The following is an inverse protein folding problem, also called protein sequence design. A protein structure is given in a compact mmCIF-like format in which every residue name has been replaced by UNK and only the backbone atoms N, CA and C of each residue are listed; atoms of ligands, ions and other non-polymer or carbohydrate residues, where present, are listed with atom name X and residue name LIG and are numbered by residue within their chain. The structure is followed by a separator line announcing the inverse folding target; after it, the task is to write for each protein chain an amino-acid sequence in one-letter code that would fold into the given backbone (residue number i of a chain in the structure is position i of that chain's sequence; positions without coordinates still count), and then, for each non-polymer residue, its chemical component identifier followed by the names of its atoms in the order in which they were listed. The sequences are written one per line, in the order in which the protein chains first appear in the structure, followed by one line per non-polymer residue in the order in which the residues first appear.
data_IF_106965440814
#
_entry.id   IF_106965440814
#
_cell.length_a   1.000
_cell.length_b   1.000
_cell.length_c   1.000
_cell.angle_alpha   90.00
_cell.angle_beta   90.00
_cell.angle_gamma   90.00
#
_symmetry.space_group_name_H-M   'P 1'
#
loop_
_entity.id
_entity.type
_entity.pdbx_description
1 polymer ?
#
# COMPACT_ATOMS: atom_id res chain seq x y z
N UNK A 1 42.03 -37.50 0.55
CA UNK A 1 41.16 -36.44 1.98
C UNK A 1 40.96 -35.37 1.56
N UNK A 2 40.31 -35.10 0.77
CA UNK A 2 39.64 -33.41 0.37
C UNK A 2 38.06 -33.24 1.06
N UNK A 3 37.66 -32.62 2.32
CA UNK A 3 36.43 -32.04 3.15
C UNK A 3 36.28 -30.92 2.16
N UNK A 4 35.21 -31.06 1.36
CA UNK A 4 33.59 -30.31 0.98
C UNK A 4 32.90 -29.39 2.08
N UNK A 5 33.17 -28.36 2.17
CA UNK A 5 32.10 -27.43 3.28
C UNK A 5 32.34 -25.97 3.33
N UNK A 6 31.48 -25.18 2.67
CA UNK A 6 29.71 -24.72 2.61
C UNK A 6 29.57 -23.19 1.65
N UNK A 7 29.38 -23.71 0.31
CA UNK A 7 29.24 -22.36 -0.25
C UNK A 7 27.67 -22.65 -0.68
N UNK A 8 26.49 -22.00 0.30
CA UNK A 8 25.16 -22.03 0.25
C UNK A 8 25.32 -20.61 0.69
N UNK A 9 24.83 -19.79 0.07
CA UNK A 9 23.74 -18.18 -0.06
C UNK A 9 24.25 -17.43 -1.04
N UNK A 10 24.33 -17.76 -1.94
CA UNK A 10 24.47 -16.87 -3.14
C UNK A 10 23.32 -17.18 -4.36
N UNK A 11 22.20 -16.36 -4.30
CA UNK A 11 20.98 -16.42 -5.26
C UNK A 11 20.06 -16.07 -4.50
N UNK A 12 19.54 -14.89 -4.20
CA UNK A 12 18.51 -13.94 -4.15
C UNK A 12 18.68 -12.41 -4.29
N UNK A 13 19.92 -11.93 -4.78
CA UNK A 13 20.25 -10.31 -4.97
C UNK A 13 20.89 -9.79 -6.26
N UNK A 14 20.28 -10.29 -6.94
CA UNK A 14 20.28 -9.80 -8.91
C UNK A 14 18.95 -9.85 -9.86
N UNK A 15 18.06 -8.74 -9.11
CA UNK A 15 17.47 -8.32 -10.03
C UNK A 15 16.85 -6.61 -9.33
N UNK A 16 17.59 -6.15 -9.35
CA UNK A 16 17.93 -4.68 -9.34
C UNK A 16 19.06 -4.03 -10.33
N UNK A 17 18.53 -3.19 -11.15
CA UNK A 17 19.55 -2.29 -11.80
C UNK A 17 20.51 -3.06 -12.60
N UNK A 18 19.99 -3.34 -13.83
CA UNK A 18 21.30 -3.21 -15.30
C UNK A 18 19.73 -3.25 -16.20
N UNK A 19 19.27 -2.73 -16.83
CA UNK A 19 18.69 -1.85 -18.39
C UNK A 19 18.38 -0.97 -18.35
N UNK A 20 18.92 -0.07 -18.84
CA UNK A 20 18.75 1.24 -19.11
C UNK A 20 20.26 1.44 -20.02
N UNK A 21 20.19 1.19 -20.98
CA UNK A 21 21.26 1.63 -22.13
C UNK A 21 21.67 2.79 -22.25
N UNK A 22 22.61 3.58 -22.79
CA UNK A 22 22.77 4.74 -22.76
C UNK A 22 22.87 5.36 -24.62
N UNK A 23 21.82 5.74 -24.77
CA UNK A 23 21.49 6.63 -26.08
C UNK A 23 20.14 7.59 -25.85
N UNK A 24 20.50 9.12 -24.49
CA UNK A 24 19.44 9.76 -25.58
C UNK A 24 20.43 10.96 -24.26
N UNK A 25 21.84 11.41 -24.20
CA UNK A 25 22.56 12.30 -23.12
C UNK A 25 22.06 13.53 -24.19
N UNK A 26 20.92 14.35 -24.38
CA UNK A 26 20.29 15.75 -24.42
C UNK A 26 19.18 16.30 -23.17
N UNK A 27 19.76 16.82 -22.24
CA UNK A 27 19.35 17.75 -21.84
C UNK A 27 20.21 18.39 -20.88
N UNK A 28 21.67 19.17 -21.23
CA UNK A 28 21.91 20.59 -20.58
C UNK A 28 21.37 21.61 -20.12
N UNK A 29 19.99 21.32 -20.06
CA UNK A 29 19.42 22.64 -19.81
C UNK A 29 18.49 22.22 -18.47
N UNK A 30 18.68 22.71 -17.06
CA UNK A 30 17.40 22.58 -16.24
C UNK A 30 18.21 22.84 -15.09
N UNK A 31 19.79 22.63 -14.32
CA UNK A 31 20.39 23.15 -13.22
C UNK A 31 20.46 24.92 -13.38
N UNK A 32 18.81 25.64 -12.87
CA UNK A 32 18.52 26.74 -12.96
C UNK A 32 17.38 26.70 -12.43
N UNK A 33 16.19 26.22 -11.64
CA UNK A 33 15.09 26.40 -11.18
C UNK A 33 14.91 25.59 -10.82
N UNK A 34 15.83 25.39 -8.97
CA UNK A 34 15.92 24.57 -8.02
C UNK A 34 15.15 25.78 -6.71
N UNK A 35 14.27 26.56 -6.98
CA UNK A 35 14.02 27.67 -6.05
C UNK A 35 12.40 28.17 -5.97
N UNK A 36 11.62 27.23 -6.71
CA UNK A 36 9.96 27.14 -6.34
C UNK A 36 9.39 26.04 -6.85
N UNK A 37 9.66 25.16 -5.71
CA UNK A 37 8.48 23.90 -5.42
C UNK A 37 7.94 23.42 -4.34
N UNK A 38 8.29 24.57 -3.37
CA UNK A 38 7.47 24.63 -2.03
C UNK A 38 6.35 25.35 -2.64
N UNK A 39 4.73 24.80 -1.96
CA UNK A 39 3.70 25.91 -1.95
C UNK A 39 2.54 26.08 -3.82
N UNK A 40 2.81 24.56 -4.24
CA UNK A 40 1.29 24.60 -5.18
C UNK A 40 0.86 23.59 -4.94
N UNK A 41 0.84 22.78 -4.20
CA UNK A 41 0.15 21.43 -3.84
C UNK A 41 -1.44 21.37 -3.69
N UNK A 42 -1.70 23.20 -3.40
CA UNK A 42 -3.44 23.78 -2.79
C UNK A 42 -3.76 24.37 -4.11
N UNK A 43 -2.93 24.17 -5.01
CA UNK A 43 -3.57 25.00 -6.51
C UNK A 43 -4.69 24.00 -7.64
N UNK A 44 -4.24 22.46 -7.07
CA UNK A 44 -4.87 21.66 -8.02
C UNK A 44 -6.51 21.25 -7.74
N UNK A 45 -7.68 21.16 -8.28
CA UNK A 45 -8.66 21.04 -7.79
C UNK A 45 -8.83 19.75 -7.76
N UNK A 46 -9.73 19.34 -6.80
CA UNK A 46 -9.66 17.94 -6.13
C UNK A 46 -10.03 16.96 -7.15
N UNK A 47 -11.37 17.71 -8.04
CA UNK A 47 -11.67 17.13 -9.59
C UNK A 47 -10.63 16.32 -10.86
N UNK A 48 -9.54 17.11 -10.82
CA UNK A 48 -8.47 16.65 -11.45
C UNK A 48 -7.71 15.70 -10.10
N UNK A 49 -7.75 15.58 -9.67
CA UNK A 49 -6.71 14.39 -9.02
C UNK A 49 -7.32 13.11 -8.92
N UNK A 50 -9.12 13.20 -8.48
CA UNK A 50 -9.72 12.07 -9.10
C UNK A 50 -9.42 11.57 -10.28
N UNK A 51 -9.63 12.29 -11.80
CA UNK A 51 -9.66 12.07 -12.78
C UNK A 51 -8.33 11.49 -13.02
N UNK A 52 -7.08 12.35 -12.59
CA UNK A 52 -5.39 11.57 -12.59
C UNK A 52 -6.08 10.10 -11.81
N UNK A 53 -6.19 10.46 -10.61
CA UNK A 53 -6.70 8.61 -9.89
C UNK A 53 -6.88 7.73 -10.76
N UNK A 54 -8.06 8.03 -11.33
CA UNK A 54 -9.03 7.31 -12.69
C UNK A 54 -8.21 6.41 -13.69
N UNK A 55 -7.54 7.44 -14.16
CA UNK A 55 -6.09 7.21 -15.02
C UNK A 55 -5.52 6.22 -14.65
N UNK A 56 -4.81 6.64 -13.65
CA UNK A 56 -3.70 5.86 -12.78
C UNK A 56 -4.23 4.36 -12.69
N UNK A 57 -5.13 4.30 -12.33
CA UNK A 57 -6.67 2.49 -11.98
C UNK A 57 -6.56 2.25 -13.19
N UNK A 58 -6.73 2.44 -14.23
CA UNK A 58 -6.53 2.43 -15.72
C UNK A 58 -5.46 1.92 -16.08
N UNK A 59 -4.31 2.62 -16.05
CA UNK A 59 -2.98 2.54 -16.31
C UNK A 59 -2.29 0.79 -16.04
N UNK A 60 -2.85 0.50 -14.48
CA UNK A 60 -2.74 -0.63 -14.25
C UNK A 60 -3.14 -1.94 -15.17
N UNK A 61 -3.78 -1.75 -15.66
CA UNK A 61 -4.86 -2.82 -16.61
C UNK A 61 -3.84 -3.34 -17.75
N UNK A 62 -2.65 -2.77 -18.40
CA UNK A 62 -1.81 -3.50 -19.28
C UNK A 62 -0.76 -3.96 -18.28
N UNK A 63 -0.76 -3.73 -16.91
CA UNK A 63 0.83 -4.22 -16.14
C UNK A 63 0.09 -5.52 -15.62
N UNK A 64 -1.81 -5.67 -15.32
CA UNK A 64 -1.97 -6.68 -14.89
C UNK A 64 -2.23 -7.70 -16.33
N UNK A 65 -2.04 -7.62 -17.28
CA UNK A 65 -2.55 -8.44 -18.51
C UNK A 65 -0.98 -9.04 -19.04
N UNK A 66 0.52 -7.98 -18.71
CA UNK A 66 1.68 -8.87 -18.64
C UNK A 66 1.79 -9.44 -17.77
N UNK A 67 1.57 -9.59 -16.50
CA UNK A 67 1.86 -10.69 -15.50
C UNK A 67 0.50 -11.56 -15.32
N UNK A 68 -0.90 -11.69 -16.23
CA UNK A 68 -1.14 -12.62 -16.68
C UNK A 68 -0.60 -13.27 -17.48
N UNK A 69 -0.08 -12.85 -18.32
CA UNK A 69 0.77 -14.04 -19.55
C UNK A 69 2.03 -13.94 -19.29
N UNK A 70 3.05 -13.65 -18.54
CA UNK A 70 3.69 -14.03 -17.80
C UNK A 70 3.54 -15.61 -17.48
N UNK A 71 2.26 -15.56 -16.11
CA UNK A 71 1.74 -16.78 -15.28
C UNK A 71 1.55 -17.51 -16.58
N UNK A 72 0.59 -17.17 -17.16
CA UNK A 72 0.85 -18.35 -18.14
C UNK A 72 1.28 -19.05 -18.94
N UNK A 73 2.82 -18.01 -19.55
CA UNK A 73 4.27 -19.09 -20.11
C UNK A 73 4.72 -20.22 -18.96
N UNK A 74 4.19 -19.85 -17.46
CA UNK A 74 5.15 -20.24 -16.29
C UNK A 74 4.37 -21.72 -16.21
N UNK A 75 3.06 -21.52 -16.37
CA UNK A 75 1.86 -22.43 -16.37
C UNK A 75 2.17 -24.07 -17.53
N UNK A 76 2.32 -23.46 -18.49
CA UNK A 76 2.83 -24.27 -19.79
C UNK A 76 4.47 -24.96 -19.48
N UNK A 77 4.95 -24.22 -18.99
CA UNK A 77 5.99 -24.60 -18.67
C UNK A 77 6.24 -25.56 -17.69
N UNK A 78 5.37 -25.72 -16.30
CA UNK A 78 5.21 -26.72 -15.73
C UNK A 78 4.58 -27.87 -16.04
N UNK A 79 3.92 -27.98 -17.04
CA UNK A 79 3.20 -28.37 -17.34
C UNK A 79 3.69 -29.96 -18.27
N UNK A 80 5.18 -28.99 -19.26
CA UNK A 80 6.01 -29.19 -19.89
C UNK A 80 6.52 -29.92 -18.82
N UNK A 81 7.25 -29.97 -17.70
CA UNK A 81 8.08 -30.37 -17.08
C UNK A 81 7.57 -31.31 -16.59
N UNK A 82 6.41 -31.47 -16.09
CA UNK A 82 5.37 -32.89 -15.38
C UNK A 82 5.19 -33.62 -16.50
N UNK A 83 4.53 -33.48 -17.89
CA UNK A 83 4.98 -34.67 -19.04
C UNK A 83 6.61 -35.46 -19.26
N UNK A 84 7.35 -34.41 -19.11
CA UNK A 84 8.92 -34.69 -19.31
C UNK A 84 9.53 -35.41 -17.81
N UNK A 85 8.86 -35.59 -16.67
CA UNK A 85 9.18 -36.23 -15.25
C UNK A 85 8.30 -37.51 -15.87
N UNK A 86 7.11 -37.77 -16.23
CA UNK A 86 6.20 -38.46 -15.89
C UNK A 86 6.95 -39.39 -17.35
N UNK A 87 7.61 -39.29 -18.29
CA UNK A 87 8.14 -39.96 -19.10
C UNK A 87 9.40 -40.56 -18.92
N UNK A 88 10.09 -39.92 -17.82
CA UNK A 88 11.31 -40.43 -17.36
C UNK A 88 10.70 -41.78 -16.32
N UNK A 89 9.89 -41.38 -15.49
CA UNK A 89 9.53 -42.54 -14.57
C UNK A 89 9.26 -43.48 -15.68
N UNK A 90 8.29 -43.52 -16.14
CA UNK A 90 8.23 -44.56 -17.26
C UNK A 90 9.61 -45.35 -17.82
N UNK A 91 10.26 -44.50 -18.18
CA UNK A 91 11.86 -45.08 -18.79
C UNK A 91 12.14 -45.81 -17.84
N UNK A 92 12.55 -45.37 -16.49
CA UNK A 92 13.22 -45.89 -15.20
C UNK A 92 12.17 -46.82 -15.08
N UNK A 93 11.00 -47.08 -14.81
CA UNK A 93 10.22 -48.33 -14.09
C UNK A 93 10.61 -49.31 -15.61
N UNK A 94 10.75 -48.78 -16.81
CA UNK A 94 11.16 -50.37 -17.48
C UNK A 94 12.58 -50.47 -17.82
N UNK A 95 13.68 -49.63 -17.25
CA UNK A 95 14.90 -50.04 -16.89
C UNK A 95 15.28 -51.13 -15.46
N UNK A 96 14.50 -50.61 -14.73
CA UNK A 96 14.58 -50.83 -13.19
C UNK A 96 13.65 -52.77 -13.78
N UNK A 97 12.76 -52.63 -14.31
CA UNK A 97 12.13 -54.25 -14.41
C UNK A 97 13.03 -55.40 -15.74
N UNK A 98 13.74 -54.44 -16.56
CA UNK A 98 14.98 -55.02 -17.27
C UNK A 98 16.16 -55.82 -16.45
N UNK A 99 16.41 -55.00 -15.37
CA UNK A 99 17.85 -55.12 -14.46
C UNK A 99 17.36 -56.30 -13.53
N UNK A 100 15.96 -56.60 -13.13
CA UNK A 100 15.31 -57.10 -12.29
C UNK A 100 15.29 -58.94 -12.96
N UNK A 101 14.76 -58.76 -14.13
CA UNK A 101 15.11 -59.73 -15.07
C UNK A 101 15.96 -60.32 -15.15
N UNK A 102 17.40 -59.40 -15.35
CA UNK A 102 18.80 -59.94 -15.64
C UNK A 102 19.39 -60.67 -14.27
N UNK A 103 19.12 -59.53 -13.76
CA UNK A 103 19.33 -60.32 -11.78
C UNK A 103 19.00 -61.48 -11.65
N UNK A 104 17.80 -61.69 -12.34
CA UNK A 104 17.07 -63.07 -11.59
C UNK A 104 17.41 -64.37 -12.44
N UNK A 105 17.83 -64.09 -14.13
CA UNK A 105 18.84 -65.02 -14.59
C UNK A 105 19.95 -65.42 -14.35
N UNK A 106 20.75 -64.28 -13.50
CA UNK A 106 22.19 -64.76 -13.43
C UNK A 106 22.12 -65.44 -11.96
N UNK A 107 20.78 -65.71 -11.41
CA UNK A 107 20.65 -66.14 -9.75
C UNK A 107 20.40 -67.35 -10.04
N UNK A 108 19.46 -67.95 -11.21
CA UNK A 108 19.38 -69.23 -11.77
C UNK A 108 21.02 -70.18 -12.28
N UNK A 109 21.72 -69.32 -12.20
CA UNK A 109 22.86 -69.81 -12.02
C UNK A 109 23.68 -70.31 -13.63
N UNK A 110 22.81 -70.11 -14.58
CA UNK A 110 22.92 -70.25 -15.89
C UNK A 110 24.36 -69.71 -16.52
N UNK A 111 25.51 -70.75 -17.19
CA UNK A 111 26.77 -70.36 -18.01
C UNK A 111 26.70 -69.39 -19.03
N UNK A 112 25.36 -69.85 -20.05
CA UNK A 112 25.39 -68.76 -21.21
C UNK A 112 23.68 -68.36 -20.95
N UNK A 113 23.68 -67.54 -21.46
CA UNK A 113 22.17 -66.66 -21.61
C UNK A 113 21.95 -66.19 -22.80
N UNK A 114 20.79 -65.82 -23.30
CA UNK A 114 20.18 -65.43 -24.63
C UNK A 114 19.39 -64.31 -24.61
N UNK A 115 19.91 -63.41 -25.42
CA UNK A 115 18.80 -62.12 -25.46
C UNK A 115 19.22 -61.67 -26.44
N UNK A 116 17.87 -61.24 -27.30
CA UNK A 116 17.88 -60.65 -28.53
C UNK A 116 18.55 -61.52 -29.95
N UNK A 117 18.69 -62.82 -29.61
CA UNK A 117 19.67 -64.11 -30.26
C UNK A 117 20.84 -64.01 -30.22
N UNK A 118 21.17 -63.51 -29.65
CA UNK A 118 22.86 -63.49 -29.62
C UNK A 118 23.25 -64.33 -27.66
N UNK A 119 24.23 -64.73 -27.47
CA UNK A 119 24.77 -65.16 -26.81
C UNK A 119 25.51 -64.47 -25.57
N UNK A 120 25.45 -64.78 -24.32
CA UNK A 120 26.04 -63.88 -23.83
C UNK A 120 26.63 -64.43 -22.34
N UNK A 121 27.89 -64.68 -21.70
CA UNK A 121 28.60 -65.50 -20.94
C UNK A 121 27.97 -64.26 -19.56
N UNK A 122 27.83 -65.76 -18.30
CA UNK A 122 27.60 -64.46 -17.34
C UNK A 122 28.23 -63.73 -16.51
N UNK A 123 29.73 -63.74 -16.22
CA UNK A 123 30.25 -62.28 -16.56
C UNK A 123 30.27 -60.82 -17.19
N UNK A 124 29.63 -61.36 -18.82
CA UNK A 124 29.19 -60.21 -19.69
C UNK A 124 28.02 -59.57 -19.03
N UNK A 125 26.94 -60.63 -18.59
CA UNK A 125 25.54 -59.83 -18.48
C UNK A 125 25.82 -58.84 -16.98
N UNK A 126 26.79 -60.14 -15.96
CA UNK A 126 27.41 -59.16 -14.46
C UNK A 126 27.75 -57.71 -14.89
N UNK A 127 28.61 -57.78 -16.26
CA UNK A 127 29.33 -56.18 -16.76
C UNK A 127 28.21 -55.39 -16.84
N UNK A 128 27.28 -55.85 -18.13
CA UNK A 128 26.21 -54.67 -18.50
C UNK A 128 25.62 -54.49 -17.56
N UNK A 129 24.61 -55.14 -16.33
CA UNK A 129 24.39 -54.78 -15.03
C UNK A 129 24.68 -53.60 -14.31
N UNK A 130 26.24 -54.11 -14.24
CA UNK A 130 26.59 -53.30 -13.32
C UNK A 130 27.05 -51.78 -13.75
N UNK A 131 27.08 -51.48 -15.18
CA UNK A 131 27.01 -50.60 -16.16
C UNK A 131 25.64 -49.55 -16.11
N UNK A 132 24.70 -50.67 -16.43
CA UNK A 132 23.17 -50.28 -16.32
C UNK A 132 22.83 -49.77 -15.07
N UNK A 133 23.30 -50.47 -13.77
CA UNK A 133 23.04 -50.02 -12.22
C UNK A 133 23.05 -48.43 -11.80
N UNK A 134 24.73 -48.17 -12.47
CA UNK A 134 25.28 -46.99 -12.53
C UNK A 134 24.66 -45.92 -12.67
N UNK A 135 23.91 -45.86 -14.18
CA UNK A 135 23.27 -45.30 -15.19
C UNK A 135 21.73 -44.86 -14.19
N UNK A 136 21.51 -45.87 -14.03
CA UNK A 136 20.29 -46.25 -13.35
C UNK A 136 19.77 -45.12 -12.10
N UNK A 137 21.08 -45.15 -11.30
CA UNK A 137 21.17 -44.28 -9.96
C UNK A 137 20.99 -42.97 -10.63
N UNK A 138 22.03 -42.53 -11.47
CA UNK A 138 22.20 -41.26 -11.86
C UNK A 138 21.01 -40.88 -12.24
N UNK A 139 20.14 -41.36 -13.16
CA UNK A 139 18.67 -40.99 -13.64
C UNK A 139 18.19 -40.96 -13.32
N UNK A 140 17.92 -41.97 -11.72
CA UNK A 140 17.15 -41.17 -10.48
C UNK A 140 17.38 -40.56 -10.26
N UNK A 141 18.28 -39.90 -9.98
CA UNK A 141 18.75 -38.92 -8.75
C UNK A 141 18.63 -37.19 -9.71
N UNK A 142 18.53 -37.67 -11.04
CA UNK A 142 18.02 -36.50 -11.97
C UNK A 142 16.55 -36.45 -12.23
N UNK A 143 16.07 -37.62 -12.05
CA UNK A 143 14.53 -37.31 -11.56
C UNK A 143 14.37 -37.22 -10.78
N UNK A 144 14.53 -37.07 -9.43
CA UNK A 144 14.19 -36.59 -7.75
C UNK A 144 14.32 -35.14 -8.04
N UNK A 145 16.18 -34.83 -8.23
CA UNK A 145 15.80 -33.27 -9.07
C UNK A 145 14.80 -32.73 -9.86
N UNK A 146 14.59 -33.14 -10.70
CA UNK A 146 13.63 -32.18 -11.58
C UNK A 146 12.09 -32.46 -11.07
N UNK A 147 11.95 -33.53 -10.42
CA UNK A 147 10.22 -33.55 -9.43
C UNK A 147 10.76 -32.12 -8.63
N UNK A 148 11.99 -32.22 -7.18
CA UNK A 148 11.99 -31.38 -6.50
C UNK A 148 11.92 -29.53 -7.23
N UNK A 149 12.26 -29.57 -8.61
CA UNK A 149 12.08 -28.30 -9.65
C UNK A 149 10.48 -27.69 -10.21
N UNK A 150 9.79 -29.47 -10.15
CA UNK A 150 7.87 -29.18 -10.57
C UNK A 150 7.57 -28.43 -9.54
N UNK A 151 7.73 -29.37 -8.24
CA UNK A 151 6.96 -28.95 -7.16
C UNK A 151 7.49 -26.94 -6.46
N UNK A 152 8.57 -26.93 -6.64
CA UNK A 152 8.93 -25.77 -6.23
C UNK A 152 8.21 -24.62 -7.11
N UNK A 153 8.67 -25.05 -8.26
CA UNK A 153 7.78 -24.40 -9.45
C UNK A 153 6.15 -24.03 -9.55
N UNK A 154 5.77 -25.26 -9.21
CA UNK A 154 4.20 -25.10 -8.68
C UNK A 154 3.35 -24.06 -7.70
N UNK A 155 4.32 -24.46 -6.50
CA UNK A 155 3.87 -23.32 -5.29
C UNK A 155 4.42 -22.22 -5.81
N UNK A 156 5.41 -21.57 -7.24
CA UNK A 156 5.61 -20.43 -7.24
C UNK A 156 4.86 -19.96 -8.13
N UNK A 157 4.31 -20.56 -8.74
CA UNK A 157 2.45 -20.12 -9.74
C UNK A 157 1.53 -19.83 -9.05
N UNK A 158 1.23 -21.24 -8.16
CA UNK A 158 0.44 -20.54 -7.09
C UNK A 158 0.42 -19.98 -6.54
N UNK A 159 1.26 -19.17 -5.89
CA UNK A 159 1.85 -17.95 -5.11
C UNK A 159 1.53 -16.42 -6.37
N UNK A 160 2.12 -16.75 -7.30
CA UNK A 160 1.86 -16.07 -8.20
C UNK A 160 0.38 -15.45 -8.86
N UNK A 161 -0.37 -16.53 -8.89
CA UNK A 161 -1.64 -16.55 -9.19
C UNK A 161 -2.84 -15.54 -7.95
N UNK A 162 -1.72 -16.18 -6.81
CA UNK A 162 -2.95 -15.47 -5.53
C UNK A 162 -2.74 -14.16 -5.83
N UNK A 163 -1.08 -13.52 -6.30
CA UNK A 163 -0.81 -12.36 -6.00
C UNK A 163 -1.50 -11.58 -7.59
N UNK A 164 -1.97 -11.84 -8.14
CA UNK A 164 -2.52 -11.71 -9.46
C UNK A 164 -4.02 -11.01 -8.74
N UNK A 165 -4.24 -12.21 -7.93
CA UNK A 165 -5.99 -12.43 -7.71
C UNK A 165 -5.90 -11.18 -6.75
N UNK A 166 -5.06 -10.81 -5.83
CA UNK A 166 -5.38 -9.76 -4.33
C UNK A 166 -4.98 -8.33 -5.58
N UNK A 167 -4.13 -8.34 -6.69
CA UNK A 167 -3.90 -7.15 -7.49
C UNK A 167 -5.04 -6.50 -8.74
N UNK A 168 -5.68 -7.36 -8.44
CA UNK A 168 -7.53 -7.43 -9.05
C UNK A 168 -8.06 -6.77 -8.04
N UNK A 169 -8.83 -7.41 -6.88
CA UNK A 169 -8.90 -6.58 -5.58
C UNK A 169 -8.74 -5.83 -5.15
N UNK A 170 -7.52 -5.24 -5.07
CA UNK A 170 -6.75 -3.76 -4.45
C UNK A 170 -7.26 -2.93 -5.81
N UNK A 171 -7.46 -3.36 -7.09
CA UNK A 171 -7.80 -2.41 -8.33
C UNK A 171 -8.79 -1.99 -7.96
N UNK A 172 -9.63 -3.26 -7.97
CA UNK A 172 -11.58 -2.94 -8.03
C UNK A 172 -11.82 -2.32 -6.22
N UNK A 173 -11.27 -2.30 -5.42
CA UNK A 173 -11.25 -1.82 -4.37
C UNK A 173 -10.65 0.11 -4.90
N UNK A 174 -9.63 0.69 -5.65
CA UNK A 174 -9.30 1.84 -5.39
C UNK A 174 -10.50 2.38 -6.24
N UNK A 175 -11.35 1.64 -7.10
CA UNK A 175 -11.97 2.23 -8.39
C UNK A 175 -13.32 2.73 -7.52
N UNK A 176 -13.78 1.89 -6.79
CA UNK A 176 -14.89 1.93 -5.64
C UNK A 176 -14.60 3.45 -4.82
N UNK A 177 -13.50 3.04 -4.54
CA UNK A 177 -12.85 4.26 -3.33
C UNK A 177 -13.08 5.77 -4.15
N UNK A 178 -12.37 5.42 -5.30
CA UNK A 178 -12.37 6.36 -6.00
C UNK A 178 -13.38 7.47 -6.62
N UNK A 179 -14.88 6.20 -6.70
CA UNK A 179 -16.35 6.39 -7.57
C UNK A 179 -16.76 6.86 -6.01
N UNK A 180 -16.64 6.29 -4.76
CA UNK A 180 -16.98 7.76 -3.58
C UNK A 180 -16.53 8.79 -3.36
N UNK A 181 -15.56 9.11 -3.17
CA UNK A 181 -15.05 10.46 -3.58
C UNK A 181 -15.19 11.35 -4.45
N UNK A 182 -15.69 10.76 -5.65
CA UNK A 182 -16.91 11.52 -6.67
C UNK A 182 -18.00 11.94 -6.64
N UNK A 183 -18.80 11.12 -5.87
CA UNK A 183 -19.90 11.27 -5.21
C UNK A 183 -19.79 12.38 -4.27
N UNK A 184 -18.72 12.36 -3.32
CA UNK A 184 -18.74 12.87 -2.07
C UNK A 184 -18.55 14.70 -2.26
N UNK A 185 -17.22 14.94 -3.46
CA UNK A 185 -17.51 15.66 -4.36
C UNK A 185 -18.46 16.41 -4.88
N UNK A 186 -19.29 15.86 -5.38
CA UNK A 186 -20.67 16.23 -6.02
C UNK A 186 -21.33 16.99 -4.91
N UNK A 187 -21.57 16.58 -4.08
CA UNK A 187 -22.88 17.16 -2.71
C UNK A 187 -22.22 17.80 -2.05
N UNK A 188 -20.73 18.17 -1.88
CA UNK A 188 -20.28 19.19 -1.45
C UNK A 188 -20.67 20.55 -2.75
N UNK A 189 -20.43 20.36 -3.70
CA UNK A 189 -20.52 21.17 -5.01
C UNK A 189 -22.27 21.68 -4.78
N UNK A 190 -22.93 20.73 -4.63
CA UNK A 190 -24.58 21.06 -4.70
C UNK A 190 -24.73 21.83 -3.26
N UNK A 191 -24.06 21.74 -2.42
CA UNK A 191 -23.95 22.31 -1.09
C UNK A 191 -23.96 23.46 -1.19
N UNK A 192 -22.77 23.81 -1.74
CA UNK A 192 -21.96 25.01 -2.48
C UNK A 192 -23.23 25.93 -2.60
N UNK A 193 -23.50 25.25 -3.70
CA UNK A 193 -24.24 25.87 -4.68
C UNK A 193 -25.86 26.34 -3.93
N UNK A 194 -26.58 25.99 -3.07
CA UNK A 194 -27.41 26.09 -2.29
C UNK A 194 -27.10 26.74 -1.38
N UNK A 195 -25.89 26.83 -0.82
CA UNK A 195 -25.06 28.00 0.16
C UNK A 195 -24.95 29.22 -0.08
N UNK A 196 -25.12 29.58 -1.44
CA UNK A 196 -24.87 30.97 -2.43
C UNK A 196 -25.93 31.41 -2.32
N UNK A 197 -26.99 30.56 -1.76
CA UNK A 197 -28.15 32.00 -1.88
C UNK A 197 -28.36 33.03 -0.74
N UNK A 198 -28.56 33.74 -1.29
CA UNK A 198 -27.62 35.50 -0.27
C UNK A 198 -29.02 35.16 0.58
N UNK A 199 -28.68 35.20 2.12
CA UNK A 199 -29.31 35.88 2.74
C UNK A 199 -29.41 37.52 3.47
N UNK A 200 -30.20 37.97 2.88
CA UNK A 200 -30.25 39.58 2.87
C UNK A 200 -30.09 40.07 4.11
N UNK A 201 -28.57 40.29 4.41
CA UNK A 201 -27.84 41.03 5.84
C UNK A 201 -28.50 42.51 5.67
N UNK A 202 -29.02 43.28 5.16
CA UNK A 202 -29.73 44.11 5.28
C UNK A 202 -30.78 44.09 6.14
N UNK A 203 -31.74 43.06 6.24
CA UNK A 203 -32.92 43.42 6.96
C UNK A 203 -32.00 43.14 8.66
N UNK A 204 -31.23 42.30 9.05
CA UNK A 204 -30.84 42.13 10.19
C UNK A 204 -29.73 43.72 10.70
N UNK A 205 -29.41 44.39 9.49
CA UNK A 205 -28.17 45.66 10.04
C UNK A 205 -29.50 46.82 10.32
N UNK A 206 -30.10 46.65 9.51
CA UNK A 206 -31.35 47.28 10.18
C UNK A 206 -32.49 47.38 11.33
N UNK A 207 -32.77 46.16 11.82
CA UNK A 207 -32.88 45.56 12.98
C UNK A 207 -31.81 46.20 13.81
N UNK A 208 -30.53 46.23 14.17
CA UNK A 208 -29.24 46.31 14.96
C UNK A 208 -29.90 47.94 14.88
N UNK A 209 -29.68 48.54 14.02
CA UNK A 209 -29.50 50.23 13.86
C UNK A 209 -30.68 50.97 14.50
N UNK A 210 -32.09 50.30 14.26
CA UNK A 210 -33.12 50.41 14.94
C UNK A 210 -33.01 50.61 16.53
N UNK A 211 -32.47 49.40 16.99
CA UNK A 211 -32.64 48.69 18.30
C UNK A 211 -31.32 50.04 19.01
N UNK A 212 -30.08 50.40 18.86
CA UNK A 212 -28.94 51.02 18.80
C UNK A 212 -29.60 52.37 19.23
N UNK A 213 -30.84 52.83 18.33
CA UNK A 213 -31.38 54.32 18.19
C UNK A 213 -32.19 54.23 19.53
N UNK A 214 -32.93 53.21 19.55
CA UNK A 214 -34.26 52.95 20.68
C UNK A 214 -33.31 53.21 22.17
N UNK A 215 -32.53 52.58 21.96
CA UNK A 215 -31.36 52.58 23.54
C UNK A 215 -30.78 53.58 23.74
N UNK A 216 -30.22 54.78 22.20
CA UNK A 216 -29.82 56.18 22.25
C UNK A 216 -30.99 57.01 22.92
N UNK A 217 -32.69 56.74 22.59
CA UNK A 217 -33.37 57.94 22.84
C UNK A 217 -33.64 57.72 24.62
N UNK A 218 -33.93 55.95 25.02
CA UNK A 218 -34.14 56.45 26.22
C UNK A 218 -32.56 56.52 27.09
N UNK A 219 -31.67 56.71 26.96
CA UNK A 219 -30.39 56.86 27.54
C UNK A 219 -30.47 58.76 28.04
N UNK A 220 -31.02 59.33 26.49
CA UNK A 220 -31.27 60.78 27.01
C UNK A 220 -32.62 61.43 27.18
N UNK A 221 -33.47 60.16 27.21
CA UNK A 221 -35.34 60.74 28.26
C UNK A 221 -34.71 60.27 29.34
N UNK A 222 -33.77 59.34 30.25
CA UNK A 222 -33.27 59.19 31.07
C UNK A 222 -32.69 60.02 31.85
N UNK A 223 -31.96 60.58 31.01
CA UNK A 223 -30.61 61.81 31.23
C UNK A 223 -31.71 63.22 31.68
N UNK A 224 -32.64 63.52 30.84
CA UNK A 224 -33.57 64.42 31.04
C UNK A 224 -34.50 64.80 31.88
N UNK A 225 -35.30 63.24 32.30
CA UNK A 225 -35.83 62.99 34.07
C UNK A 225 -34.47 62.53 34.96
N UNK A 226 -33.31 62.51 34.73
CA UNK A 226 -32.55 62.23 36.47
C UNK A 226 -31.85 63.70 35.69
N UNK A 227 -32.13 64.81 35.16
CA UNK A 227 -31.31 66.02 35.01
C UNK A 227 -32.79 66.97 35.31
N UNK A 228 -32.76 67.29 36.78
CA UNK A 228 -33.39 68.31 37.38
C UNK A 228 -32.60 69.62 37.39
N UNK A 229 -33.36 70.44 37.15
CA UNK A 229 -32.43 71.97 37.24
C UNK A 229 -32.40 72.34 38.28
N UNK A 230 -30.84 72.58 38.83
CA UNK A 230 -30.75 73.24 40.52
C UNK A 230 -30.13 74.78 39.59
N UNK A 231 -30.64 75.65 40.36
CA UNK A 231 -30.28 77.03 39.76
C UNK A 231 -29.34 77.08 40.42
N UNK A 232 -28.15 78.41 40.24
CA UNK A 232 -26.94 78.54 40.38
C UNK A 232 -27.26 79.63 41.81
N UNK A 233 -26.11 79.35 43.06
CA UNK A 233 -25.89 80.61 43.54
C UNK A 233 -24.58 79.57 44.11
N UNK A 234 -23.71 80.19 44.28
CA UNK A 234 -22.14 81.14 44.89
C UNK A 234 -21.64 79.91 46.04
N UNK A 235 -20.22 80.13 45.51
CA UNK A 235 -18.79 79.40 46.18
C UNK A 235 -18.48 79.66 47.36
N UNK A 236 -18.10 78.63 48.12
CA UNK A 236 -16.60 79.08 48.83
C UNK A 236 -15.86 77.52 48.80
N UNK A 237 -14.86 78.21 48.51
CA UNK A 237 -13.42 77.73 49.14
C UNK A 237 -13.05 75.85 49.72
N UNK A 238 -12.00 75.30 49.17
CA UNK A 238 -10.73 75.07 49.94
C UNK A 238 -10.09 73.53 49.93
N UNK A 239 -9.14 73.04 50.05
CA UNK A 239 -8.55 72.06 51.22
C UNK A 239 -8.39 70.41 50.17
N UNK A 240 -7.32 70.82 49.71
CA UNK A 240 -6.67 69.18 49.63
C UNK A 240 -6.85 68.14 49.22
N UNK A 241 -5.75 67.56 48.30
CA UNK A 241 -5.68 66.62 47.77
C UNK A 241 -5.03 65.53 48.51
N UNK A 242 -4.55 64.38 47.95
CA UNK A 242 -3.83 62.75 48.70
C UNK A 242 -4.98 61.79 49.01
N UNK A 243 -5.19 60.94 48.08
CA UNK A 243 -4.08 59.77 48.29
C UNK A 243 -3.63 58.83 47.70
N UNK A 244 -2.58 58.30 47.40
CA UNK A 244 -2.00 57.26 46.24
C UNK A 244 -2.70 56.13 47.33
N UNK A 245 -3.23 54.70 45.63
CA UNK A 245 -3.61 53.49 46.38
C UNK A 245 -2.89 52.85 45.14
N UNK A 246 -2.29 52.01 45.60
CA UNK A 246 -1.00 51.01 45.35
C UNK A 246 -1.39 49.72 44.39
N UNK A 247 -1.21 50.14 42.96
CA UNK A 247 -2.11 49.02 41.77
C UNK A 247 -1.20 47.47 41.54
N UNK A 248 -0.55 47.70 43.03
CA UNK A 248 0.21 45.90 43.11
C UNK A 248 -0.64 44.92 43.49
N UNK A 249 -1.43 45.19 44.04
CA UNK A 249 -2.44 44.18 45.22
C UNK A 249 -3.64 43.74 43.96
N UNK A 250 -4.24 44.72 43.12
CA UNK A 250 -5.51 44.64 42.10
C UNK A 250 -5.09 43.03 40.86
N UNK A 251 -3.59 42.92 40.75
CA UNK A 251 -3.17 42.51 39.96
C UNK A 251 -2.89 40.89 40.24
N UNK A 252 -2.61 40.75 41.48
CA UNK A 252 -2.52 39.49 42.07
C UNK A 252 -3.95 38.78 42.10
N UNK A 253 -4.89 39.18 42.62
CA UNK A 253 -6.47 38.38 42.27
C UNK A 253 -6.94 38.12 41.16
N UNK A 254 -6.73 39.17 40.22
CA UNK A 254 -7.14 38.38 38.46
C UNK A 254 -6.17 37.29 38.15
N UNK A 255 -5.22 37.02 38.39
CA UNK A 255 -4.32 35.61 38.43
C UNK A 255 -4.33 34.39 39.04
N UNK A 256 -5.52 34.93 40.39
CA UNK A 256 -5.64 33.71 40.82
C UNK A 256 -6.74 32.51 40.64
N UNK A 257 -7.53 32.63 39.84
CA UNK A 257 -8.70 32.09 39.88
C UNK A 257 -8.87 31.29 38.19
N UNK A 258 -8.24 30.67 37.82
CA UNK A 258 -8.60 29.85 37.06
C UNK A 258 -7.57 28.51 36.77
N UNK A 259 -8.22 27.34 37.42
CA UNK A 259 -8.10 26.31 36.79
C UNK A 259 -8.88 24.94 36.05
N UNK A 260 -9.04 25.14 34.65
CA UNK A 260 -9.44 23.17 34.12
C UNK A 260 -10.35 22.86 34.20
N UNK A 261 -10.34 22.33 32.97
CA UNK A 261 -12.22 21.25 32.57
C UNK A 261 -12.15 19.86 33.10
N UNK A 262 -12.62 19.38 32.87
CA UNK A 262 -12.86 17.96 32.94
C UNK A 262 -13.35 18.01 34.49
N UNK A 263 -14.72 16.69 34.85
CA UNK A 263 -15.50 15.91 34.26
C UNK A 263 -16.41 14.90 35.15
N UNK A 264 -17.52 14.57 34.67
CA UNK A 264 -17.64 13.37 35.09
C UNK A 264 -18.81 13.23 36.62
N UNK A 265 -20.31 12.64 36.74
CA UNK A 265 -20.52 11.56 36.91
C UNK A 265 -21.40 12.02 38.25
N UNK A 266 -22.82 12.24 38.39
CA UNK A 266 -23.78 11.53 38.96
C UNK A 266 -25.07 11.41 39.61
N UNK A 267 -25.94 11.31 39.82
CA UNK A 267 -26.96 11.07 40.87
C UNK A 267 -27.23 12.63 41.81
N UNK A 268 -28.66 12.57 41.97
CA UNK A 268 -29.57 12.06 42.55
C UNK A 268 -31.17 13.27 42.02
N UNK A 269 -32.20 12.96 41.64
CA UNK A 269 -33.31 12.15 42.07
C UNK A 269 -34.40 12.27 41.76
#
# INVERSE_FOLDING_TARGET
MLKKSLIVGAGVLLLSGLLVGPRNVCSYVSTGVSKVRGTFKDSVPIAFELDRARQMVKDLEPEIRHHTLEIAKVEVDVDRLARDLENRDERLANQQAEMLELKSDLAEGGSVFVYNKRHYTSDQVKADLTSRFEQFKTESSTRDNMRQILDARRQGLDAARQKLVEMNEAKSQLRLEIAHLESQLKILEVAKTRSEYKFDDSSLSRTKNLIDDIRTRIQVESKLANSEFEPVDRIPVGVKADDDRDIAQEITEFFAEKPSVDGYVGAEK
#
